data_IF_980707952834
#
_entry.id   IF_980707952834
#
_cell.length_a   1.000
_cell.length_b   1.000
_cell.length_c   1.000
_cell.angle_alpha   90.00
_cell.angle_beta   90.00
_cell.angle_gamma   90.00
#
_symmetry.space_group_name_H-M   'P 1'
#
loop_
_entity.id
_entity.type
_entity.pdbx_description
1 polymer ?
#
# COMPACT_ATOMS: atom_id res chain seq x y z
N UNK A 1 -20.40 3.07 -8.03
CA UNK A 1 -20.60 3.30 -6.26
C UNK A 1 -21.34 4.22 -6.27
N UNK A 2 -21.80 4.44 -5.56
CA UNK A 2 -22.62 5.24 -5.23
C UNK A 2 -21.86 6.82 -4.77
N UNK A 3 -22.60 8.25 -4.75
CA UNK A 3 -21.73 9.20 -4.16
C UNK A 3 -21.75 9.27 -2.81
N UNK A 4 -21.13 9.52 -1.68
CA UNK A 4 -21.50 9.82 -0.18
C UNK A 4 -21.45 11.43 -0.36
N UNK A 5 -22.17 12.25 0.47
CA UNK A 5 -22.49 13.71 0.88
C UNK A 5 -21.22 13.49 2.37
N UNK A 6 -20.59 14.09 2.61
CA UNK A 6 -19.53 14.06 4.25
C UNK A 6 -19.97 16.21 4.73
N UNK A 7 -19.69 16.29 5.60
CA UNK A 7 -19.94 17.80 6.27
C UNK A 7 -18.71 17.64 6.84
N UNK A 8 -17.34 18.54 6.71
CA UNK A 8 -16.66 18.19 7.55
C UNK A 8 -15.88 19.82 8.12
N UNK A 9 -15.93 20.33 9.55
CA UNK A 9 -16.20 21.34 9.96
C UNK A 9 -14.59 21.86 10.03
N UNK A 10 -13.62 21.87 9.37
CA UNK A 10 -12.16 22.23 9.35
C UNK A 10 -11.35 21.89 8.15
N UNK A 11 -10.60 22.79 7.58
CA UNK A 11 -10.15 22.96 6.68
C UNK A 11 -8.74 21.69 6.88
N UNK A 12 -9.50 20.46 5.49
CA UNK A 12 -7.96 19.57 5.22
C UNK A 12 -7.65 19.46 4.02
N UNK A 13 -6.73 18.18 3.76
CA UNK A 13 -6.33 18.25 2.52
C UNK A 13 -6.88 16.98 1.93
N UNK A 14 -7.19 16.53 1.00
CA UNK A 14 -7.77 15.48 0.28
C UNK A 14 -7.66 14.26 0.68
N UNK A 15 -6.10 13.92 1.61
CA UNK A 15 -5.63 12.68 1.91
C UNK A 15 -6.39 12.94 3.34
N UNK A 16 -6.57 14.01 4.08
CA UNK A 16 -6.57 13.39 5.57
C UNK A 16 -8.61 12.81 5.48
N UNK A 17 -8.90 13.69 4.22
CA UNK A 17 -10.31 13.48 4.34
C UNK A 17 -10.48 11.93 4.00
N UNK A 18 -9.85 11.60 3.26
CA UNK A 18 -9.95 9.88 2.02
C UNK A 18 -9.38 9.44 3.47
N UNK A 19 -8.66 9.25 4.13
CA UNK A 19 -7.81 8.57 4.95
C UNK A 19 -9.33 8.39 6.26
N UNK A 20 -10.10 9.85 6.54
CA UNK A 20 -10.96 9.50 7.28
C UNK A 20 -12.47 8.66 7.25
N UNK A 21 -12.72 8.25 5.64
CA UNK A 21 -13.55 7.67 5.19
C UNK A 21 -13.07 6.51 5.15
N UNK A 22 -11.81 6.00 5.12
CA UNK A 22 -11.47 4.36 5.24
C UNK A 22 -9.75 4.14 4.71
N UNK A 23 -10.05 4.74 3.38
CA UNK A 23 -8.69 3.92 2.27
C UNK A 23 -7.16 4.86 3.30
N UNK A 24 -6.26 4.14 3.51
CA UNK A 24 -4.92 4.90 3.89
C UNK A 24 -4.33 4.79 2.53
N UNK A 25 -3.91 6.13 2.30
CA UNK A 25 -3.25 6.69 1.45
C UNK A 25 -2.05 5.90 0.49
N UNK A 26 -1.38 4.89 1.40
CA UNK A 26 -0.95 4.04 0.23
C UNK A 26 -1.69 2.70 -0.77
N UNK A 27 -2.73 3.19 -0.74
CA UNK A 27 -3.58 2.05 -1.30
C UNK A 27 -4.26 2.98 -2.74
N UNK A 28 -4.49 4.20 -2.34
CA UNK A 28 -4.89 5.04 -3.25
C UNK A 28 -3.92 5.90 -4.28
N UNK A 29 -4.29 5.24 -5.72
CA UNK A 29 -3.77 4.99 -6.89
C UNK A 29 -3.69 6.93 -7.51
N UNK A 30 -5.20 6.83 -7.24
CA UNK A 30 -5.54 8.56 -7.79
C UNK A 30 -6.85 9.06 -7.34
N UNK A 31 -6.31 9.99 -7.23
CA UNK A 31 -7.99 11.42 -6.78
C UNK A 31 -7.76 12.30 -7.83
N UNK A 32 -9.13 12.35 -7.41
CA UNK A 32 -9.47 13.37 -8.88
C UNK A 32 -10.96 14.14 -8.03
N UNK A 33 -10.82 15.75 -8.45
CA UNK A 33 -11.40 16.73 -7.56
C UNK A 33 -12.15 16.95 -8.87
N UNK A 34 -13.06 17.20 -9.37
CA UNK A 34 -14.10 18.07 -10.37
C UNK A 34 -13.40 17.92 -11.91
N UNK A 35 -12.93 16.64 -11.90
CA UNK A 35 -12.80 15.81 -13.13
C UNK A 35 -10.76 15.78 -13.22
N UNK A 36 -10.52 16.83 -12.27
CA UNK A 36 -8.85 17.32 -12.10
C UNK A 36 -7.83 16.15 -11.29
N UNK A 37 -7.21 15.29 -12.10
CA UNK A 37 -6.38 14.87 -11.35
C UNK A 37 -5.33 15.68 -9.73
N UNK A 38 -5.11 15.53 -8.66
CA UNK A 38 -4.66 16.11 -7.74
C UNK A 38 -3.79 14.76 -7.12
N UNK A 39 -2.41 16.06 -6.61
CA UNK A 39 -1.88 15.52 -5.28
C UNK A 39 -2.91 15.03 -3.91
N UNK A 40 -1.84 14.55 -2.90
CA UNK A 40 -2.55 14.42 -1.41
C UNK A 40 -2.34 15.94 -1.17
N UNK A 41 -1.84 16.68 -1.31
CA UNK A 41 -1.77 17.59 -0.04
C UNK A 41 -2.60 18.93 -0.79
N UNK A 42 -3.31 18.69 -2.10
CA UNK A 42 -4.58 18.79 -2.66
C UNK A 42 -5.94 19.69 -1.04
N UNK A 43 -5.94 21.13 -1.07
CA UNK A 43 -7.09 21.21 -0.20
C UNK A 43 -8.39 21.62 -0.91
N UNK A 44 -9.46 20.67 -0.53
CA UNK A 44 -10.96 20.65 -0.26
C UNK A 44 -11.41 21.72 -0.52
N UNK A 45 -12.29 22.34 -0.80
CA UNK A 45 -13.29 23.57 -0.92
C UNK A 45 -14.81 23.05 -0.68
N UNK A 46 -15.55 23.82 -0.51
CA UNK A 46 -17.30 23.89 -0.23
C UNK A 46 -17.40 23.21 -1.89
N UNK A 47 -18.48 22.13 -1.68
CA UNK A 47 -18.69 21.80 -3.17
C UNK A 47 -18.07 20.63 -4.07
N UNK A 48 -16.85 20.10 -3.59
CA UNK A 48 -16.17 19.69 -4.32
C UNK A 48 -15.85 18.09 -4.39
N UNK A 49 -16.53 17.98 -5.58
CA UNK A 49 -16.56 16.12 -6.15
C UNK A 49 -15.74 15.31 -6.11
N UNK A 50 -15.80 14.91 -5.18
CA UNK A 50 -13.98 13.83 -4.72
C UNK A 50 -13.93 12.52 -5.36
N UNK A 51 -13.34 12.02 -6.05
CA UNK A 51 -13.33 10.57 -6.53
C UNK A 51 -12.05 9.98 -6.44
N UNK A 52 -11.58 8.66 -5.41
CA UNK A 52 -10.88 8.31 -4.77
C UNK A 52 -10.58 6.35 -5.40
N UNK A 53 -9.21 6.04 -6.45
CA UNK A 53 -9.34 5.30 -7.06
C UNK A 53 -8.36 4.32 -6.59
N UNK A 54 -8.32 3.42 -6.70
CA UNK A 54 -7.32 2.47 -6.32
C UNK A 54 -6.40 1.85 -7.10
N UNK A 55 -7.06 1.97 -8.33
CA UNK A 55 -6.85 1.62 -9.51
C UNK A 55 -7.19 2.51 -10.97
N UNK A 56 -6.28 3.93 -11.09
CA UNK A 56 -6.08 5.16 -11.58
C UNK A 56 -6.41 4.23 -13.01
N UNK A 57 -6.75 3.50 -13.71
CA UNK A 57 -7.30 3.06 -14.81
C UNK A 57 -8.75 3.13 -15.17
N UNK A 58 -9.52 2.26 -13.94
CA UNK A 58 -10.73 2.71 -13.69
C UNK A 58 -11.05 3.84 -14.16
N UNK A 59 -10.54 5.00 -13.58
CA UNK A 59 -10.93 6.50 -14.41
C UNK A 59 -10.61 6.99 -15.83
N UNK A 60 -11.99 7.25 -16.07
CA UNK A 60 -12.25 8.08 -17.48
C UNK A 60 -11.63 9.20 -17.59
N UNK A 61 -10.59 9.36 -17.32
CA UNK A 61 -9.65 11.12 -17.44
C UNK A 61 -8.51 10.92 -17.99
N UNK A 62 -7.81 12.11 -19.26
CA UNK A 62 -6.85 11.80 -20.29
C UNK A 62 -5.55 11.71 -19.10
N UNK A 63 -5.20 13.37 -18.23
CA UNK A 63 -4.18 13.19 -17.27
C UNK A 63 -4.35 12.36 -16.00
N UNK A 64 -3.52 10.90 -15.68
CA UNK A 64 -3.70 11.11 -14.28
C UNK A 64 -2.21 10.92 -13.46
N UNK A 65 -2.00 11.80 -12.67
CA UNK A 65 -1.37 11.63 -11.62
C UNK A 65 -1.14 10.80 -10.86
N UNK A 66 -0.33 9.52 -10.94
CA UNK A 66 -0.36 8.75 -10.05
C UNK A 66 0.40 8.48 -8.61
N UNK A 67 -0.47 8.26 -7.68
CA UNK A 67 -0.10 8.28 -6.53
C UNK A 67 0.86 7.68 -5.76
N UNK A 68 0.64 6.03 -6.27
CA UNK A 68 1.21 5.26 -5.55
C UNK A 68 2.38 5.04 -6.73
N UNK A 69 3.92 5.47 -5.73
CA UNK A 69 5.44 5.56 -6.73
C UNK A 69 5.23 3.91 -7.78
N UNK A 70 6.18 4.10 -8.48
CA UNK A 70 6.57 3.03 -8.80
C UNK A 70 7.39 2.35 -8.64
N UNK A 71 7.64 0.57 -8.19
CA UNK A 71 8.10 -0.14 -7.81
C UNK A 71 8.92 -0.76 -9.24
N UNK A 72 10.39 -0.23 -8.75
CA UNK A 72 11.82 -0.12 -9.77
C UNK A 72 11.66 -1.90 -9.38
N UNK A 73 11.69 -3.01 -10.65
CA UNK A 73 12.57 -3.97 -10.36
C UNK A 73 11.92 -4.77 -9.49
N UNK A 74 12.62 -5.81 -9.28
CA UNK A 74 11.71 -6.78 -8.31
C UNK A 74 11.23 -6.57 -6.93
N UNK A 75 10.18 -6.68 -6.96
CA UNK A 75 9.33 -6.12 -5.67
C UNK A 75 9.94 -6.46 -3.97
N UNK A 76 10.52 -5.77 -3.04
CA UNK A 76 11.05 -6.35 -1.89
C UNK A 76 10.02 -5.50 -0.89
N UNK A 77 10.05 -6.55 0.19
CA UNK A 77 8.87 -6.38 1.22
C UNK A 77 9.35 -5.96 2.96
N UNK A 78 8.76 -5.59 3.35
CA UNK A 78 8.78 -5.56 4.93
C UNK A 78 7.22 -6.35 5.38
N UNK A 79 7.06 -7.13 7.21
CA UNK A 79 5.93 -7.16 7.14
C UNK A 79 5.55 -6.86 8.37
N UNK A 80 4.24 -7.01 9.55
CA UNK A 80 4.47 -6.79 10.58
C UNK A 80 4.54 -8.09 10.93
N UNK A 81 4.86 -8.06 12.31
CA UNK A 81 4.60 -9.45 13.24
C UNK A 81 3.55 -10.62 13.18
N UNK A 82 2.41 -9.86 12.60
CA UNK A 82 1.11 -10.84 12.13
C UNK A 82 1.37 -11.33 10.92
N UNK A 83 2.25 -11.26 10.02
CA UNK A 83 2.07 -11.90 9.17
C UNK A 83 3.85 -12.86 8.87
N UNK A 84 4.15 -13.17 9.88
CA UNK A 84 5.43 -14.24 9.74
C UNK A 84 5.82 -15.23 8.47
N UNK A 85 4.94 -15.86 8.19
CA UNK A 85 4.72 -17.33 7.67
C UNK A 85 4.32 -16.94 6.55
N UNK A 86 3.40 -15.54 5.77
CA UNK A 86 3.58 -14.80 4.60
C UNK A 86 4.98 -14.55 4.27
N UNK A 87 6.11 -13.89 5.35
CA UNK A 87 7.31 -13.58 5.15
C UNK A 87 8.17 -15.05 4.64
N UNK A 88 8.11 -16.13 5.70
CA UNK A 88 8.91 -17.54 4.92
C UNK A 88 8.43 -17.36 3.44
N UNK A 89 6.82 -17.61 3.23
CA UNK A 89 6.91 -17.73 1.66
C UNK A 89 7.08 -17.03 0.80
N UNK A 90 7.28 -15.67 0.24
CA UNK A 90 7.73 -14.62 0.02
C UNK A 90 9.32 -15.00 -0.38
N UNK A 91 9.95 -15.06 0.76
CA UNK A 91 11.39 -15.36 0.74
C UNK A 91 11.55 -16.96 0.33
N UNK A 92 10.94 -17.82 0.19
CA UNK A 92 11.10 -19.04 -0.65
C UNK A 92 10.49 -18.91 -2.38
N UNK A 93 9.89 -17.93 -2.40
CA UNK A 93 9.35 -17.33 -4.15
C UNK A 93 10.58 -16.50 -4.35
N UNK A 94 11.43 -16.17 -3.82
CA UNK A 94 13.06 -15.52 -3.66
C UNK A 94 12.88 -13.58 -3.48
N UNK A 95 11.98 -13.43 -2.81
CA UNK A 95 11.85 -12.10 -2.54
C UNK A 95 12.50 -11.73 -1.64
N UNK A 96 13.13 -10.59 -1.69
CA UNK A 96 13.97 -9.93 -0.57
C UNK A 96 12.69 -9.35 0.63
N UNK A 97 12.53 -10.27 1.30
CA UNK A 97 11.71 -9.90 2.32
C UNK A 97 11.96 -9.69 4.21
N UNK A 98 11.53 -8.23 4.67
CA UNK A 98 12.00 -8.34 6.13
C UNK A 98 11.21 -8.72 7.23
N UNK A 99 11.15 -9.13 8.03
CA UNK A 99 10.43 -9.45 9.03
C UNK A 99 11.12 -9.59 10.41
N UNK A 100 10.58 -9.34 11.54
CA UNK A 100 10.92 -9.08 13.13
C UNK A 100 9.63 -9.57 13.56
N UNK A 101 9.79 -10.66 14.82
CA UNK A 101 8.46 -10.86 15.70
C UNK A 101 8.38 -8.91 16.37
N UNK A 102 9.29 -8.46 16.24
CA UNK A 102 9.31 -7.16 17.20
C UNK A 102 8.99 -6.02 16.49
N UNK A 103 8.54 -6.06 15.24
CA UNK A 103 8.65 -4.58 14.90
C UNK A 103 7.74 -3.63 15.66
N UNK A 104 8.49 -2.39 16.03
CA UNK A 104 7.90 -1.40 16.24
C UNK A 104 7.37 -0.27 15.19
N UNK A 105 5.72 -0.14 15.04
CA UNK A 105 5.29 0.47 13.74
C UNK A 105 6.24 1.83 13.30
N UNK A 106 6.79 2.33 14.16
CA UNK A 106 7.65 3.87 13.63
C UNK A 106 8.64 2.95 13.09
N UNK A 107 9.45 1.78 13.39
CA UNK A 107 10.58 0.85 12.22
C UNK A 107 9.99 0.60 11.49
N UNK A 108 8.88 -0.01 11.37
CA UNK A 108 8.14 -0.74 9.94
C UNK A 108 8.18 0.61 9.16
N UNK A 109 7.39 1.56 9.37
CA UNK A 109 7.36 2.98 8.05
C UNK A 109 8.65 3.71 7.73
N UNK A 110 9.60 3.30 8.78
CA UNK A 110 11.27 3.86 8.27
C UNK A 110 11.70 3.08 7.21
N UNK A 111 11.50 2.15 7.61
CA UNK A 111 12.74 0.77 6.59
C UNK A 111 11.69 0.91 5.98
N UNK A 112 10.36 0.59 5.46
CA UNK A 112 9.71 0.77 4.34
C UNK A 112 10.26 2.29 3.53
N UNK A 113 10.21 2.93 4.12
CA UNK A 113 10.52 4.50 3.45
C UNK A 113 12.28 4.42 3.09
N UNK A 114 12.99 4.29 3.69
CA UNK A 114 14.35 4.46 3.27
C UNK A 114 14.67 3.02 2.50
N UNK A 115 14.04 2.07 2.34
CA UNK A 115 14.81 0.66 1.70
C UNK A 115 13.61 0.68 0.15
N UNK A 116 12.99 1.81 0.02
CA UNK A 116 11.75 1.20 -0.69
C UNK A 116 11.26 0.15 -1.00
N UNK A 117 10.78 -0.40 0.45
CA UNK A 117 10.27 -1.66 0.53
C UNK A 117 8.48 -1.73 0.54
N UNK A 118 7.45 -2.33 -0.17
CA UNK A 118 6.33 -2.37 -0.04
C UNK A 118 6.03 -3.06 1.70
N UNK A 119 5.34 -2.18 2.17
CA UNK A 119 4.85 -2.51 3.61
C UNK A 119 3.85 -3.59 3.41
N UNK A 120 3.72 -4.72 3.77
CA UNK A 120 2.57 -5.43 3.69
C UNK A 120 1.84 -5.21 5.47
N UNK A 121 0.68 -5.41 5.68
CA UNK A 121 0.40 -5.33 7.52
C UNK A 121 -1.24 -5.57 7.36
N UNK A 122 -1.67 -6.06 8.65
CA UNK A 122 -2.95 -5.41 9.01
C UNK A 122 -3.24 -4.80 9.87
N UNK A 123 -2.88 -3.59 10.06
CA UNK A 123 -3.20 -2.82 10.71
C UNK A 123 -3.02 -1.32 10.05
N UNK A 124 -3.85 -0.78 9.64
CA UNK A 124 -4.72 0.64 8.95
C UNK A 124 -3.73 1.52 9.43
N UNK A 125 -3.43 1.40 11.12
CA UNK A 125 -2.46 2.99 11.71
C UNK A 125 -1.49 2.58 11.18
N UNK A 126 -0.29 1.44 11.14
CA UNK A 126 1.29 1.61 10.37
C UNK A 126 0.80 2.70 8.97
N UNK A 127 -0.29 1.87 7.97
CA UNK A 127 -0.54 2.54 6.75
C UNK A 127 -0.60 3.68 6.62
N UNK A 128 -1.36 4.51 7.98
CA UNK A 128 -1.37 6.01 7.77
C UNK A 128 -0.20 7.02 8.16
N UNK A 129 0.24 6.07 8.00
CA UNK A 129 1.97 7.23 8.79
C UNK A 129 2.46 7.52 7.52
N UNK A 130 2.37 9.01 7.15
CA UNK A 130 2.81 9.71 6.45
C UNK A 130 4.27 9.49 5.70
N UNK A 131 5.15 8.32 5.99
CA UNK A 131 6.84 8.26 5.70
C UNK A 131 6.31 7.05 4.63
N UNK A 132 4.66 6.24 4.69
CA UNK A 132 4.77 4.78 4.06
C UNK A 132 4.22 5.25 2.64
N UNK A 133 5.32 5.21 1.85
CA UNK A 133 4.52 5.21 0.11
C UNK A 133 4.12 4.32 -0.21
N UNK A 134 4.92 2.93 0.34
CA UNK A 134 4.17 1.90 -0.16
C UNK A 134 3.78 0.78 0.51
N UNK A 135 2.52 0.41 0.28
CA UNK A 135 1.90 -0.53 1.67
C UNK A 135 0.95 -1.35 0.78
N UNK A 136 0.03 -2.23 1.46
CA UNK A 136 -0.96 -2.96 1.02
C UNK A 136 -1.39 -3.48 2.64
N UNK A 137 -2.96 -2.73 3.02
CA UNK A 137 -4.07 -4.10 3.70
C UNK A 137 -4.02 -4.84 3.55
N UNK A 138 -3.34 -6.08 4.07
CA UNK A 138 -3.58 -7.88 4.39
C UNK A 138 -4.62 -8.01 4.70
N UNK A 139 -5.65 -8.18 3.37
CA UNK A 139 -7.36 -8.32 4.00
C UNK A 139 -7.96 -9.44 4.21
N UNK A 140 -7.19 -10.69 3.69
CA UNK A 140 -8.05 -12.28 4.03
C UNK A 140 -7.20 -12.54 4.95
N UNK A 141 -8.03 -13.01 5.65
CA UNK A 141 -8.09 -13.67 7.33
C UNK A 141 -7.23 -14.97 6.86
N UNK A 142 -7.49 -15.68 5.79
CA UNK A 142 -7.47 -16.96 5.69
C UNK A 142 -5.90 -17.22 5.09
N UNK A 143 -5.15 -17.86 6.01
CA UNK A 143 -3.46 -18.01 5.61
C UNK A 143 -3.27 -18.61 4.54
N UNK A 144 -4.06 -19.17 3.85
CA UNK A 144 -3.70 -19.64 2.19
C UNK A 144 -4.21 -18.79 1.27
N UNK A 145 -4.70 -18.27 1.58
CA UNK A 145 -5.56 -17.05 0.46
C UNK A 145 -4.51 -15.35 0.53
N UNK A 146 -3.32 -15.25 1.86
CA UNK A 146 -2.73 -14.05 1.80
C UNK A 146 -1.42 -14.04 1.06
N UNK A 147 -1.14 -15.07 0.22
CA UNK A 147 -0.30 -15.36 -0.45
C UNK A 147 -0.43 -15.39 -2.01
N UNK A 148 -1.89 -15.41 -1.92
CA UNK A 148 -2.65 -15.30 -3.47
C UNK A 148 -3.41 -13.71 -3.73
N UNK A 149 -3.44 -13.34 -2.46
CA UNK A 149 -3.67 -11.84 -2.81
C UNK A 149 -2.66 -10.93 -3.31
N UNK A 150 -1.33 -11.21 -2.76
CA UNK A 150 -0.14 -10.64 -2.52
C UNK A 150 -0.01 -10.87 -4.21
N UNK A 151 0.19 -12.06 -4.21
CA UNK A 151 0.68 -12.81 -5.95
C UNK A 151 -0.42 -11.95 -6.81
N UNK A 152 -1.92 -11.54 -6.71
CA UNK A 152 -2.56 -11.43 -8.04
C UNK A 152 -2.42 -9.47 -7.82
N UNK A 153 -1.90 -8.89 -6.37
CA UNK A 153 -1.72 -7.61 -6.61
C UNK A 153 -0.40 -7.01 -7.65
N UNK A 154 0.78 -7.88 -7.16
CA UNK A 154 1.84 -7.51 -7.59
C UNK A 154 2.92 -7.94 -8.64
N UNK A 155 1.60 -9.16 -9.20
CA UNK A 155 2.36 -10.22 -10.31
C UNK A 155 3.44 -10.45 -10.16
N UNK A 156 3.76 -11.74 -8.79
CA UNK A 156 4.66 -12.09 -8.20
C UNK A 156 5.58 -13.54 -9.08
N UNK A 157 4.89 -13.60 -10.22
CA UNK A 157 5.17 -15.03 -11.23
C UNK A 157 6.24 -14.18 -12.30
N UNK A 158 6.15 -12.59 -12.78
CA UNK A 158 7.48 -12.14 -13.32
C UNK A 158 8.62 -12.02 -12.69
N UNK A 159 8.80 -12.10 -11.25
CA UNK A 159 9.96 -11.63 -10.89
C UNK A 159 10.40 -13.05 -9.91
N UNK A 160 9.65 -14.42 -10.07
CA UNK A 160 10.15 -15.19 -8.57
C UNK A 160 11.41 -15.70 -9.29
N UNK A 161 12.05 -15.86 -8.00
CA UNK A 161 13.43 -16.99 -7.93
C UNK A 161 12.95 -18.00 -6.79
N UNK A 162 12.38 -18.95 -6.99
CA UNK A 162 12.03 -19.66 -5.70
C UNK A 162 13.58 -20.44 -5.49
N UNK A 163 13.47 -20.62 -4.24
CA UNK A 163 14.96 -21.23 -3.27
C UNK A 163 15.66 -20.56 -3.37
N UNK A 164 16.31 -19.24 -4.23
CA UNK A 164 17.41 -18.37 -3.98
C UNK A 164 17.51 -17.57 -2.52
N UNK A 165 17.05 -17.62 -1.81
CA UNK A 165 16.25 -17.13 -0.49
C UNK A 165 15.80 -17.90 0.52
N UNK A 166 16.80 -17.86 1.50
CA UNK A 166 16.74 -18.53 3.60
C UNK A 166 15.00 -17.56 3.86
N UNK A 167 14.10 -19.37 4.05
CA UNK A 167 12.83 -18.88 4.40
C UNK A 167 12.81 -18.29 6.12
N UNK A 168 14.03 -18.61 6.54
CA UNK A 168 14.40 -17.94 8.24
C UNK A 168 14.74 -16.79 8.01
N UNK A 169 15.99 -16.66 7.69
CA UNK A 169 17.25 -15.35 7.51
C UNK A 169 16.87 -14.43 6.41
N UNK A 170 16.22 -14.70 5.36
CA UNK A 170 16.18 -13.99 4.21
C UNK A 170 17.61 -13.72 3.25
N UNK A 171 18.37 -14.17 3.32
CA UNK A 171 20.02 -14.50 2.94
C UNK A 171 19.44 -15.03 1.69
N UNK A 172 20.94 -14.98 0.75
CA UNK A 172 20.57 -15.64 -0.62
C UNK A 172 21.17 -16.97 -0.47
N UNK A 173 20.52 -17.94 -1.24
CA UNK A 173 21.24 -19.22 -1.09
C UNK A 173 22.01 -19.76 -2.44
#
# INVERSE_FOLDING_TARGET
QQPIALEFDWRASVKDMSESIGPPHPEVDLIVINGVSVAFEAIVEDGDQIAVYSDADAADIALKQRLIPEVVGAPRFILDTHLGRLASYLRLLGYDTLYRNDYPDDELAQVSHDEHRILLTRDLGVLKRSLVGYGYYVRTTQRRERLREIHARYDLATHAQPFSRCAACNGLL
#
